data_IF_878540151366
#
_entry.id   IF_878540151366
#
_cell.length_a   1.000
_cell.length_b   1.000
_cell.length_c   1.000
_cell.angle_alpha   90.00
_cell.angle_beta   90.00
_cell.angle_gamma   90.00
#
_symmetry.space_group_name_H-M   'P 1'
#
loop_
_entity.id
_entity.type
_entity.pdbx_description
1 polymer ?
#
# COMPACT_ATOMS: atom_id res chain seq x y z
N UNK A 1 48.24 -39.69 6.72
CA UNK A 1 48.03 -39.18 5.47
C UNK A 1 46.59 -38.63 6.26
N UNK A 2 46.95 -37.75 6.59
CA UNK A 2 45.44 -37.40 6.90
C UNK A 2 44.09 -36.43 6.33
N UNK A 3 43.24 -36.70 5.71
CA UNK A 3 42.19 -35.75 4.61
C UNK A 3 41.92 -34.58 4.52
N UNK A 4 42.72 -33.41 5.41
CA UNK A 4 41.42 -32.42 6.09
C UNK A 4 40.47 -32.53 4.55
N UNK A 5 39.02 -32.23 5.38
CA UNK A 5 37.93 -31.64 4.38
C UNK A 5 37.63 -30.24 4.74
N UNK A 6 38.00 -29.78 3.86
CA UNK A 6 37.73 -28.07 3.87
C UNK A 6 36.39 -27.85 3.32
N UNK A 7 35.32 -27.46 5.02
CA UNK A 7 34.31 -26.95 4.63
C UNK A 7 34.02 -25.73 4.58
N UNK A 8 33.74 -25.44 2.89
CA UNK A 8 33.46 -23.97 2.86
C UNK A 8 32.07 -23.78 2.90
N UNK A 9 31.89 -22.96 3.59
CA UNK A 9 30.82 -22.20 4.39
C UNK A 9 30.47 -20.89 3.46
N UNK A 10 29.33 -21.23 2.61
CA UNK A 10 28.66 -19.95 1.72
C UNK A 10 28.17 -19.19 2.60
N UNK A 11 28.14 -18.07 3.21
CA UNK A 11 27.49 -16.84 3.92
C UNK A 11 26.66 -16.27 2.87
N UNK A 12 25.36 -17.22 2.78
CA UNK A 12 24.39 -15.88 2.51
C UNK A 12 24.20 -14.82 2.86
N UNK A 13 24.72 -13.46 2.85
CA UNK A 13 24.40 -12.19 3.03
C UNK A 13 23.55 -11.51 2.26
N UNK A 14 22.48 -11.90 3.49
CA UNK A 14 20.93 -11.28 2.74
C UNK A 14 21.01 -9.85 3.29
N UNK A 15 21.16 -9.21 2.23
CA UNK A 15 20.84 -7.55 2.40
C UNK A 15 19.95 -7.78 2.80
N UNK A 16 19.27 -6.69 3.98
CA UNK A 16 17.98 -6.24 4.08
C UNK A 16 18.43 -4.76 3.61
N UNK A 17 17.64 -4.44 2.32
CA UNK A 17 17.50 -3.56 2.13
C UNK A 17 16.28 -2.39 2.85
N UNK A 18 16.78 -1.20 3.22
CA UNK A 18 15.76 -0.40 4.26
C UNK A 18 15.20 0.39 2.82
N UNK A 19 13.47 0.08 3.11
CA UNK A 19 12.97 0.44 1.80
C UNK A 19 13.72 2.27 2.09
N UNK A 20 13.59 3.26 0.62
CA UNK A 20 13.43 4.52 0.86
C UNK A 20 11.84 5.05 0.32
N UNK A 21 11.67 6.40 0.67
CA UNK A 21 10.16 6.76 0.25
C UNK A 21 10.11 7.17 -1.32
N UNK A 22 11.27 7.18 -2.06
CA UNK A 22 11.50 7.27 -3.43
C UNK A 22 10.81 6.07 -3.62
N UNK A 23 11.06 5.18 -3.37
CA UNK A 23 10.33 3.58 -3.81
C UNK A 23 8.83 3.72 -4.02
N UNK A 24 8.26 4.28 -3.51
CA UNK A 24 6.93 4.69 -3.06
C UNK A 24 6.34 5.93 -4.70
N UNK A 25 7.29 5.97 -4.91
CA UNK A 25 6.90 7.03 -5.44
C UNK A 25 6.32 6.76 -7.16
N UNK A 26 5.18 7.31 -7.98
CA UNK A 26 5.13 7.23 -9.28
C UNK A 26 3.35 6.26 -8.95
N UNK A 27 3.10 5.49 -10.12
CA UNK A 27 1.64 4.62 -10.03
C UNK A 27 1.61 3.56 -9.70
N UNK A 28 0.31 3.55 -9.00
CA UNK A 28 -0.20 2.46 -8.21
C UNK A 28 -1.33 1.99 -7.98
N UNK A 29 -1.62 0.52 -8.36
CA UNK A 29 -3.14 -0.03 -8.08
C UNK A 29 -3.32 -0.65 -6.81
N UNK A 30 -3.97 -0.13 -5.74
CA UNK A 30 -4.79 -1.14 -4.71
C UNK A 30 -4.99 -2.39 -5.01
N UNK A 31 -4.59 -3.57 -4.56
CA UNK A 31 -5.58 -4.95 -5.04
C UNK A 31 -5.75 -5.42 -3.88
N UNK A 32 -5.21 -4.80 -2.46
CA UNK A 32 -6.31 -6.38 -1.67
C UNK A 32 -6.43 -5.01 -0.20
N UNK A 33 -6.91 -5.42 0.22
CA UNK A 33 -7.97 -4.23 1.97
C UNK A 33 -7.57 -5.29 3.21
N UNK A 34 -7.63 -4.70 4.26
CA UNK A 34 -7.54 -5.63 5.53
C UNK A 34 -8.27 -4.18 6.74
N UNK A 35 -8.86 -4.78 7.37
CA UNK A 35 -10.10 -5.67 7.38
C UNK A 35 -11.31 -5.39 6.19
N UNK A 36 -12.40 -6.60 6.86
CA UNK A 36 -13.17 -6.09 5.30
C UNK A 36 -14.17 -5.23 6.03
N UNK A 37 -14.73 -4.23 6.27
CA UNK A 37 -15.40 -3.33 6.59
C UNK A 37 -16.50 -3.28 5.70
N UNK A 38 -16.81 -3.99 4.74
CA UNK A 38 -17.54 -3.96 3.19
C UNK A 38 -16.66 -2.87 2.37
N UNK A 39 -16.79 -3.56 0.81
CA UNK A 39 -15.90 -2.85 -0.19
C UNK A 39 -16.64 -3.26 -1.48
N UNK A 40 -16.39 -2.50 -2.13
CA UNK A 40 -16.67 -2.46 -3.78
C UNK A 40 -15.43 -2.93 -4.43
N UNK A 41 -14.89 -4.24 -5.48
CA UNK A 41 -14.49 -4.34 -6.29
C UNK A 41 -13.89 -3.27 -7.13
N UNK A 42 -12.99 -3.14 -7.32
CA UNK A 42 -12.59 -1.66 -8.61
C UNK A 42 -11.37 -1.83 -8.95
N UNK A 43 -10.90 -1.72 -9.77
CA UNK A 43 -9.12 -1.39 -10.89
C UNK A 43 -9.48 0.59 -10.93
N UNK A 44 -8.69 0.75 -10.38
CA UNK A 44 -8.40 1.91 -9.82
C UNK A 44 -6.72 2.37 -10.06
N UNK A 45 -6.41 3.33 -10.52
CA UNK A 45 -5.26 4.02 -10.01
C UNK A 45 -5.09 5.39 -9.38
N UNK A 46 -3.88 5.21 -8.37
CA UNK A 46 -3.80 5.88 -7.71
C UNK A 46 -1.87 6.38 -7.76
N UNK A 47 -1.27 7.56 -7.46
CA UNK A 47 -0.47 8.25 -7.51
C UNK A 47 0.43 8.66 -6.47
N UNK A 48 1.26 8.45 -6.35
CA UNK A 48 2.34 8.93 -4.69
C UNK A 48 3.63 10.08 -5.22
N UNK A 49 3.34 11.29 -5.25
CA UNK A 49 4.21 12.11 -5.56
C UNK A 49 5.47 12.62 -4.04
N UNK A 50 6.66 13.21 -4.80
CA UNK A 50 7.26 14.08 -3.66
C UNK A 50 6.29 15.42 -3.49
N UNK A 51 5.89 15.79 -2.47
CA UNK A 51 5.25 17.47 -2.02
C UNK A 51 6.49 18.63 -3.02
N UNK A 52 5.78 19.07 -3.64
CA UNK A 52 6.26 20.21 -4.29
C UNK A 52 7.25 20.98 -3.41
N UNK A 53 6.74 21.76 -2.62
CA UNK A 53 7.62 22.10 -1.56
C UNK A 53 8.53 21.16 -0.50
N UNK A 54 8.88 22.12 0.38
CA UNK A 54 10.02 21.11 1.14
C UNK A 54 9.06 21.64 2.57
N UNK A 55 7.96 20.69 2.74
CA UNK A 55 7.12 20.31 3.82
C UNK A 55 7.75 19.20 4.80
N UNK A 56 8.48 20.13 5.98
CA UNK A 56 9.18 19.07 6.86
C UNK A 56 8.06 18.51 7.87
N UNK A 57 7.80 17.43 7.96
CA UNK A 57 7.01 16.27 9.04
C UNK A 57 8.08 16.35 10.54
N UNK A 58 7.42 16.82 11.70
CA UNK A 58 7.93 16.78 12.95
C UNK A 58 6.65 15.83 13.47
N UNK A 59 7.09 14.82 13.98
CA UNK A 59 6.42 13.14 15.25
C UNK A 59 7.00 13.05 16.46
N UNK A 60 6.13 13.02 17.06
CA UNK A 60 6.31 12.70 18.57
C UNK A 60 6.95 11.99 18.74
N UNK A 61 7.52 10.79 17.85
CA UNK A 61 8.55 9.75 18.52
C UNK A 61 10.31 10.05 17.43
N UNK A 62 10.16 11.40 17.32
CA UNK A 62 11.43 11.59 16.55
C UNK A 62 11.44 11.01 14.84
N UNK A 63 10.99 9.92 14.10
CA UNK A 63 11.58 9.47 13.68
C UNK A 63 11.38 10.15 12.62
N UNK A 64 12.07 9.76 11.42
CA UNK A 64 12.01 10.36 9.85
C UNK A 64 10.79 9.97 9.07
N UNK A 65 9.87 10.83 8.77
CA UNK A 65 8.67 10.94 8.58
C UNK A 65 8.41 11.72 7.39
N UNK A 66 8.22 11.39 6.23
CA UNK A 66 8.24 12.09 5.17
C UNK A 66 6.49 12.33 4.40
N UNK A 67 6.42 13.41 4.06
CA UNK A 67 5.24 14.06 3.77
C UNK A 67 4.83 13.33 2.18
N UNK A 68 3.93 13.30 1.32
CA UNK A 68 3.48 12.62 0.07
C UNK A 68 2.05 13.06 -0.36
N UNK A 69 2.20 13.35 -1.52
CA UNK A 69 1.02 13.76 -2.08
C UNK A 69 0.63 12.64 -2.60
N UNK A 70 -0.55 12.36 -2.77
CA UNK A 70 -1.81 10.86 -2.87
C UNK A 70 -2.54 11.66 -3.92
N UNK A 71 -2.81 11.00 -5.32
CA UNK A 71 -4.04 11.64 -5.80
C UNK A 71 -5.02 9.91 -6.32
N UNK A 72 -5.82 9.97 -6.17
CA UNK A 72 -6.76 8.95 -6.86
C UNK A 72 -8.27 9.28 -7.31
N UNK A 73 -9.12 8.35 -7.73
CA UNK A 73 -10.06 8.37 -7.92
C UNK A 73 -11.25 9.08 -7.43
N UNK A 74 -10.95 8.79 -5.67
CA UNK A 74 -12.24 9.08 -4.71
C UNK A 74 -12.33 10.23 -4.27
N UNK A 75 -10.99 11.05 -4.44
CA UNK A 75 -11.10 12.46 -3.54
C UNK A 75 -10.73 13.70 -4.60
N UNK A 76 -11.57 14.26 -5.19
CA UNK A 76 -11.73 15.29 -6.36
C UNK A 76 -10.73 16.13 -6.72
N UNK A 77 -9.95 16.52 -7.13
CA UNK A 77 -8.72 17.38 -7.75
C UNK A 77 -8.01 17.68 -6.37
N UNK A 78 -8.35 17.45 -5.19
CA UNK A 78 -7.76 17.72 -3.88
C UNK A 78 -6.24 16.76 -3.72
N UNK A 79 -5.45 17.32 -3.93
CA UNK A 79 -3.93 16.53 -3.68
C UNK A 79 -3.56 16.26 -2.49
N UNK A 80 -3.83 15.47 -1.56
CA UNK A 80 -3.74 15.09 0.10
C UNK A 80 -2.32 14.64 0.32
N UNK A 81 -1.52 15.19 1.51
CA UNK A 81 -0.32 15.15 2.48
C UNK A 81 -0.91 13.87 3.22
N UNK A 82 0.05 13.24 2.50
CA UNK A 82 0.07 12.13 3.66
C UNK A 82 2.07 12.00 4.79
N UNK A 83 1.56 12.26 5.57
CA UNK A 83 2.83 11.68 6.54
C UNK A 83 3.04 10.29 6.80
N UNK A 84 4.43 9.28 5.90
CA UNK A 84 4.82 8.60 5.62
C UNK A 84 6.03 7.99 6.60
N UNK A 85 5.68 6.83 7.51
CA UNK A 85 6.88 6.15 7.55
C UNK A 85 7.39 5.28 7.18
N UNK A 86 8.62 4.62 6.50
CA UNK A 86 8.84 3.88 6.06
C UNK A 86 8.99 2.60 7.17
N UNK A 87 8.65 1.62 7.31
CA UNK A 87 8.70 0.66 8.24
C UNK A 87 9.58 -0.53 8.05
N UNK A 88 10.45 -0.52 8.83
CA UNK A 88 11.15 -1.91 8.96
C UNK A 88 9.90 -3.06 9.05
N UNK A 89 10.43 -4.54 8.98
CA UNK A 89 9.82 -5.59 9.54
C UNK A 89 8.96 -5.29 11.33
N UNK A 90 9.43 -4.64 11.78
CA UNK A 90 9.07 -4.17 13.65
C UNK A 90 7.59 -3.50 13.62
N UNK A 91 7.59 -3.53 15.19
CA UNK A 91 5.96 -3.23 15.60
C UNK A 91 5.23 -2.08 14.63
N UNK A 92 4.30 -2.25 13.95
CA UNK A 92 3.51 -1.47 12.62
C UNK A 92 2.84 -0.92 13.55
N UNK A 93 1.80 -1.73 14.61
CA UNK A 93 0.84 -0.75 15.53
C UNK A 93 1.86 0.34 16.13
N UNK A 94 2.93 0.12 17.08
CA UNK A 94 3.25 1.54 17.30
C UNK A 94 3.82 1.91 16.85
N UNK A 95 4.33 2.52 15.78
CA UNK A 95 4.86 3.19 14.63
C UNK A 95 3.79 3.77 13.86
N UNK A 96 2.78 3.39 13.50
CA UNK A 96 0.81 4.12 13.56
C UNK A 96 0.46 5.04 14.17
N UNK A 97 1.00 5.00 15.94
CA UNK A 97 0.01 5.83 17.01
C UNK A 97 0.82 7.33 17.36
N UNK A 98 0.97 7.53 15.85
CA UNK A 98 2.17 8.70 16.19
C UNK A 98 1.43 9.97 15.34
N UNK A 99 1.66 10.84 16.50
CA UNK A 99 0.82 12.09 15.82
C UNK A 99 1.88 13.09 15.38
N UNK A 100 1.59 13.21 14.03
CA UNK A 100 2.75 14.54 13.52
C UNK A 100 1.79 15.57 12.89
N UNK A 101 3.05 16.39 12.95
CA UNK A 101 2.92 17.71 12.05
C UNK A 101 3.50 18.29 10.83
N UNK A 102 2.93 18.47 9.82
CA UNK A 102 2.94 18.59 8.46
C UNK A 102 2.89 19.78 8.04
N UNK A 103 4.42 20.91 8.22
CA UNK A 103 3.69 22.63 7.88
C UNK A 103 3.08 22.65 8.66
N UNK A 104 1.92 23.21 8.26
CA UNK A 104 0.56 23.87 9.12
C UNK A 104 -0.30 22.71 9.57
N UNK A 105 -0.31 21.29 8.80
CA UNK A 105 -1.33 20.52 8.71
C UNK A 105 -0.77 19.46 10.56
N UNK A 106 -1.96 19.45 11.21
CA UNK A 106 -1.60 18.25 12.26
C UNK A 106 -2.49 17.19 11.87
N UNK A 107 -1.79 15.76 11.94
CA UNK A 107 -2.25 14.99 11.84
C UNK A 107 -2.26 13.66 13.35
N UNK A 108 -3.08 13.16 13.76
CA UNK A 108 -3.50 12.55 14.75
C UNK A 108 -2.76 11.03 14.77
N UNK A 109 -2.59 10.66 13.24
CA UNK A 109 -1.78 9.47 12.68
C UNK A 109 -0.92 9.69 12.02
N UNK A 110 0.27 8.74 11.31
CA UNK A 110 0.73 8.87 10.19
C UNK A 110 0.05 7.61 10.01
N UNK A 111 0.92 7.37 8.58
CA UNK A 111 0.61 6.37 7.72
C UNK A 111 2.42 5.32 8.15
N UNK A 112 2.25 4.54 7.73
CA UNK A 112 3.04 3.12 7.89
C UNK A 112 3.44 2.37 6.55
N UNK A 113 4.56 2.94 5.55
CA UNK A 113 4.92 1.91 4.44
C UNK A 113 5.46 0.88 4.59
N UNK A 114 5.30 -0.08 3.77
CA UNK A 114 5.99 -1.51 4.11
C UNK A 114 6.41 -2.09 2.42
N UNK A 115 7.54 -1.90 2.71
CA UNK A 115 8.31 -2.41 0.44
C UNK A 115 7.99 -3.99 0.99
N UNK A 116 7.13 -4.47 -0.01
CA UNK A 116 7.38 -6.24 -0.05
C UNK A 116 8.01 -6.46 -1.03
N UNK A 117 8.17 -5.90 -2.12
CA UNK A 117 9.37 -5.95 -3.56
C UNK A 117 9.47 -4.62 -4.10
N UNK A 118 9.66 -4.44 -4.89
CA UNK A 118 9.71 -3.57 -6.35
C UNK A 118 8.56 -2.96 -7.00
N UNK A 119 7.49 -3.74 -6.81
CA UNK A 119 6.33 -3.87 -7.30
C UNK A 119 5.37 -3.95 -6.77
N UNK A 120 5.12 -3.80 -5.20
CA UNK A 120 4.67 -4.77 -4.03
C UNK A 120 4.96 -3.84 -2.67
N UNK A 121 3.76 -3.06 -2.73
CA UNK A 121 4.09 -2.35 -1.03
C UNK A 121 2.82 -2.51 0.02
N UNK A 122 2.67 -2.21 1.06
CA UNK A 122 1.28 -2.15 2.36
C UNK A 122 0.91 -0.74 2.70
N UNK A 123 0.51 -0.28 2.42
CA UNK A 123 0.27 0.84 3.12
C UNK A 123 -0.68 0.73 4.93
N UNK A 124 -0.09 1.19 5.49
CA UNK A 124 -1.08 0.42 7.07
C UNK A 124 -1.45 1.98 7.27
N UNK A 125 -2.81 1.74 8.39
CA UNK A 125 -3.36 3.14 8.90
C UNK A 125 -4.00 2.42 10.17
N UNK A 126 -4.26 3.50 11.24
CA UNK A 126 -5.04 3.56 12.18
C UNK A 126 -6.85 3.79 11.48
N UNK A 127 -7.44 2.91 12.13
CA UNK A 127 -8.94 2.84 12.03
C UNK A 127 -9.67 3.31 13.15
N UNK A 128 -10.25 4.60 12.63
CA UNK A 128 -10.24 6.10 13.61
C UNK A 128 -12.01 5.65 14.26
N UNK A 129 -12.35 5.15 13.42
CA UNK A 129 -13.94 4.68 13.83
C UNK A 129 -14.37 3.03 13.82
N UNK A 130 -13.27 2.75 14.16
CA UNK A 130 -13.47 0.86 14.98
C UNK A 130 -14.53 0.79 15.82
N UNK A 131 -15.56 1.01 15.87
CA UNK A 131 -16.89 0.13 16.94
C UNK A 131 -16.53 -0.93 17.25
N UNK A 132 -16.11 -1.81 16.54
CA UNK A 132 -16.05 -3.35 16.82
C UNK A 132 -14.76 -4.19 17.68
N UNK A 133 -15.13 -4.40 18.52
CA UNK A 133 -14.28 -5.02 19.55
C UNK A 133 -13.13 -6.12 19.28
N UNK A 134 -13.49 -6.88 17.88
CA UNK A 134 -12.60 -7.74 18.16
C UNK A 134 -12.27 -8.12 16.08
N UNK A 135 -11.65 -6.05 16.04
CA UNK A 135 -11.13 -6.02 14.65
C UNK A 135 -9.59 -5.25 14.81
N UNK A 136 -8.88 -5.97 13.93
CA UNK A 136 -7.20 -5.10 14.07
C UNK A 136 -7.63 -3.98 14.47
N UNK A 137 -6.64 -3.19 15.31
CA UNK A 137 -6.55 -1.50 15.55
C UNK A 137 -5.98 -0.69 14.29
N UNK A 138 -5.51 -1.66 12.99
CA UNK A 138 -4.97 -0.75 11.98
C UNK A 138 -6.05 -1.93 10.66
N UNK A 139 -5.89 -0.94 9.43
CA UNK A 139 -6.09 -1.52 8.57
C UNK A 139 -5.14 -1.54 7.99
N UNK A 140 -4.97 -2.37 6.19
CA UNK A 140 -3.54 -1.93 5.59
C UNK A 140 -4.62 -2.39 4.05
N UNK A 141 -3.74 -1.75 3.12
CA UNK A 141 -3.99 -1.88 1.99
C UNK A 141 -2.59 -2.25 1.24
N UNK A 142 -2.66 -2.96 -0.10
CA UNK A 142 -1.79 -3.58 -0.30
C UNK A 142 -1.91 -2.87 -1.98
N UNK A 143 -0.69 -2.30 -2.47
CA UNK A 143 -0.56 -1.54 -3.44
C UNK A 143 0.64 -2.72 -4.67
N UNK A 144 0.19 -2.57 -6.10
CA UNK A 144 1.10 -3.14 -7.10
C UNK A 144 1.07 -1.80 -8.23
N UNK A 145 2.23 -2.14 -8.65
CA UNK A 145 2.58 -1.40 -9.65
C UNK A 145 2.04 -1.70 -11.14
N UNK A 146 1.63 -3.25 -11.27
CA UNK A 146 0.92 -3.98 -12.17
C UNK A 146 -0.45 -4.48 -12.06
N UNK A 147 -1.35 -4.21 -12.43
CA UNK A 147 -2.81 -5.61 -11.94
C UNK A 147 -2.50 -6.82 -11.72
N UNK A 148 -2.22 -7.41 -10.85
CA UNK A 148 -2.18 -9.21 -10.74
C UNK A 148 -3.01 -9.48 -11.08
N UNK A 149 -2.51 -10.97 -11.51
CA UNK A 149 -3.58 -12.65 -11.33
C UNK A 149 -3.97 -12.51 -10.17
N UNK A 150 -4.99 -12.88 -9.91
CA UNK A 150 -5.13 -13.50 -8.42
C UNK A 150 -4.63 -14.37 -7.69
N UNK A 151 -3.67 -15.56 -8.70
CA UNK A 151 -2.87 -15.97 -8.07
C UNK A 151 -1.70 -15.92 -7.94
N UNK A 152 -1.02 -14.53 -8.84
CA UNK A 152 0.25 -13.58 -8.13
C UNK A 152 -0.20 -13.21 -6.66
N UNK A 153 -1.19 -11.76 -6.42
CA UNK A 153 -1.86 -11.72 -5.65
C UNK A 153 -1.56 -12.58 -4.25
N UNK A 154 -2.24 -13.74 -4.49
CA UNK A 154 -2.44 -14.97 -3.32
C UNK A 154 -0.96 -15.41 -2.84
N UNK A 155 -0.12 -15.26 -4.21
CA UNK A 155 1.19 -15.64 -3.26
C UNK A 155 1.74 -14.39 -2.61
N UNK A 156 1.63 -13.21 -2.92
CA UNK A 156 2.28 -12.24 -2.17
C UNK A 156 1.26 -12.11 -1.08
N UNK A 157 0.64 -11.92 -0.79
CA UNK A 157 -0.10 -12.00 0.26
C UNK A 157 0.03 -13.07 1.61
N UNK A 158 0.61 -14.12 1.24
CA UNK A 158 1.11 -15.36 1.95
C UNK A 158 2.69 -14.82 2.31
N UNK A 159 3.10 -14.09 1.67
CA UNK A 159 4.49 -14.26 2.34
C UNK A 159 4.25 -12.39 3.26
N UNK A 160 3.45 -12.09 3.33
CA UNK A 160 3.91 -10.94 4.15
C UNK A 160 3.04 -11.26 5.84
N UNK A 161 4.07 -11.55 6.33
CA UNK A 161 3.75 -11.81 7.92
C UNK A 161 2.57 -11.29 8.63
N UNK A 162 2.55 -9.90 8.76
CA UNK A 162 1.88 -9.23 9.33
C UNK A 162 -0.06 -10.05 9.07
N UNK A 163 0.32 -10.10 7.63
CA UNK A 163 -1.30 -9.78 6.84
C UNK A 163 -1.80 -11.34 6.65
N UNK A 164 -0.96 -12.68 7.49
CA UNK A 164 -1.27 -14.40 7.41
C UNK A 164 -2.39 -14.46 7.07
N UNK A 165 -2.57 -13.90 9.07
CA UNK A 165 -4.45 -14.57 9.76
C UNK A 165 -4.92 -13.32 9.53
N UNK A 166 -5.17 -12.35 8.61
CA UNK A 166 -5.94 -11.68 8.38
C UNK A 166 -7.29 -11.66 7.28
N UNK A 167 -8.33 -11.73 7.68
CA UNK A 167 -9.10 -11.95 5.80
C UNK A 167 -8.87 -10.50 5.20
N UNK A 168 -8.91 -10.76 3.73
CA UNK A 168 -8.58 -9.63 3.01
C UNK A 168 -9.50 -9.88 2.16
N UNK A 169 -10.18 -7.95 1.90
CA UNK A 169 -10.87 -8.08 0.77
C UNK A 169 -9.93 -7.91 -0.52
N UNK A 170 -10.36 -8.25 -1.51
CA UNK A 170 -9.63 -8.05 -2.98
C UNK A 170 -10.61 -7.25 -3.64
N UNK A 171 -9.69 -6.00 -3.69
CA UNK A 171 -10.16 -4.91 -4.88
C UNK A 171 -9.65 -4.74 -6.24
N UNK A 172 -8.86 -5.48 -6.92
CA UNK A 172 -8.27 -5.31 -8.40
C UNK A 172 -7.26 -6.38 -8.65
N UNK A 173 -7.99 -7.11 -9.44
CA UNK A 173 -7.10 -8.11 -10.22
C UNK A 173 -7.12 -8.15 -12.12
N UNK A 174 -6.63 -9.02 -12.43
CA UNK A 174 -6.50 -8.74 -14.14
C UNK A 174 -7.81 -9.78 -14.33
N UNK A 175 -8.20 -11.04 -13.91
CA UNK A 175 -9.68 -11.37 -13.82
C UNK A 175 -10.44 -10.39 -13.52
N UNK A 176 -10.51 -9.45 -13.16
CA UNK A 176 -11.94 -8.61 -12.81
C UNK A 176 -11.84 -7.35 -13.80
N UNK A 177 -10.32 -7.34 -13.80
CA UNK A 177 -10.62 -6.15 -14.94
C UNK A 177 -10.97 -6.34 -16.38
N UNK A 178 -10.44 -7.57 -16.62
CA UNK A 178 -10.65 -8.04 -17.96
C UNK A 178 -12.09 -8.37 -17.95
N UNK A 179 -13.05 -9.17 -16.85
CA UNK A 179 -14.35 -9.16 -16.95
C UNK A 179 -15.05 -7.71 -17.16
N UNK A 180 -14.55 -6.60 -15.82
CA UNK A 180 -15.26 -5.27 -16.36
C UNK A 180 -15.40 -4.84 -17.70
N UNK A 181 -13.80 -4.56 -18.73
CA UNK A 181 -13.46 -4.21 -19.98
C UNK A 181 -14.98 -4.95 -20.48
N UNK A 182 -14.86 -6.79 -20.79
CA UNK A 182 -15.78 -6.86 -21.22
C UNK A 182 -17.56 -6.19 -21.59
N UNK A 183 -17.57 -6.28 -20.06
CA UNK A 183 -18.94 -5.71 -19.60
C UNK A 183 -19.56 -4.75 -20.07
N UNK A 184 -18.53 -3.40 -19.80
CA UNK A 184 -18.68 -1.86 -20.70
C UNK A 184 -18.30 -2.76 -22.17
N UNK A 185 -17.77 -2.93 -22.94
CA UNK A 185 -18.08 -3.48 -24.16
C UNK A 185 -19.15 -3.57 -24.66
N UNK A 186 -19.76 -4.51 -24.15
CA UNK A 186 -20.89 -5.54 -24.65
C UNK A 186 -22.05 -3.84 -24.11
N UNK A 187 -21.72 -3.14 -23.20
CA UNK A 187 -23.04 -2.22 -23.02
C UNK A 187 -22.68 -0.97 -23.21
N UNK A 188 -22.17 -0.82 -24.10
CA UNK A 188 -21.72 0.76 -24.55
C UNK A 188 -22.66 1.20 -24.73
N UNK A 189 -22.99 2.65 -23.95
CA UNK A 189 -24.04 3.25 -24.69
C UNK A 189 -24.20 3.46 -25.99
N UNK A 190 -25.54 2.80 -26.65
CA UNK A 190 -25.61 3.78 -28.32
C UNK A 190 -25.72 5.28 -28.07
N UNK A 191 -24.86 5.77 -28.57
CA UNK A 191 -24.58 6.89 -29.08
C UNK A 191 -25.82 7.31 -30.38
N UNK A 192 -26.53 7.92 -29.53
CA UNK A 192 -27.73 8.73 -30.24
C UNK A 192 -27.03 9.45 -31.32
N UNK A 193 -27.25 8.93 -32.66
CA UNK A 193 -26.91 9.21 -33.68
C UNK A 193 -27.59 10.75 -33.89
N UNK A 194 -27.80 11.91 -33.44
CA UNK A 194 -27.97 13.29 -33.96
C UNK A 194 -27.91 13.49 -35.46
N UNK A 195 -28.47 12.82 -36.13
CA UNK A 195 -28.41 13.23 -37.25
C UNK A 195 -29.16 14.28 -37.82
N UNK A 196 -28.48 14.95 -38.14
CA UNK A 196 -29.03 16.37 -38.76
C UNK A 196 -30.54 16.41 -39.24
#
# INVERSE_FOLDING_TARGET
MSNMRIFVVLSLFVVVRSGSVEDLYGRWVPVAFYPITTYIPACFQVSFAKVSEDVQCTCADGKNTTALEFTGPLQGTEVQLLPVHIGDSGDVAAALNVSCRCGSLEYRSRKVAKLVSTDYFVLYEIQQNATYTDMDTNSAQIFARNIPSFAELRSVMKNIEDLISRSPGILCTKEYHDAELQYKAQHKPRTLDQSS
#
